data_IF_557198886520
#
_entry.id   IF_557198886520
#
_cell.length_a   1.000
_cell.length_b   1.000
_cell.length_c   1.000
_cell.angle_alpha   90.00
_cell.angle_beta   90.00
_cell.angle_gamma   90.00
#
_symmetry.space_group_name_H-M   'P 1'
#
loop_
_entity.id
_entity.type
_entity.pdbx_description
1 polymer ?
#
# COMPACT_ATOMS: atom_id res chain seq x y z
N UNK A 1 -2.86 6.74 -4.30
CA UNK A 1 -1.23 6.80 -3.71
C UNK A 1 -1.13 5.84 -3.97
N UNK A 2 0.21 4.91 -4.35
CA UNK A 2 0.83 3.84 -4.26
C UNK A 2 2.31 4.17 -4.09
N UNK A 3 2.64 3.04 -2.41
CA UNK A 3 4.30 3.50 -2.35
C UNK A 3 4.63 2.21 -1.56
N UNK A 4 5.73 1.83 -0.84
CA UNK A 4 6.41 1.16 -0.15
C UNK A 4 6.83 1.63 1.14
N UNK A 5 6.36 2.36 1.59
CA UNK A 5 6.51 2.97 3.11
C UNK A 5 5.43 3.87 3.57
N UNK A 6 4.60 3.24 4.95
CA UNK A 6 3.91 4.00 5.38
C UNK A 6 3.78 5.45 5.59
N UNK A 7 5.48 5.53 6.45
CA UNK A 7 5.84 6.98 6.98
C UNK A 7 6.08 7.91 6.19
N UNK A 8 6.41 7.77 5.02
CA UNK A 8 6.33 8.45 4.06
C UNK A 8 4.80 8.72 3.25
N UNK A 9 5.20 7.54 2.15
CA UNK A 9 3.88 7.61 1.19
C UNK A 9 2.50 7.87 1.91
N UNK A 10 2.40 7.17 2.61
CA UNK A 10 1.22 6.50 3.34
C UNK A 10 0.64 7.85 4.57
N UNK A 11 1.70 8.30 5.19
CA UNK A 11 1.09 10.01 5.31
C UNK A 11 1.20 10.72 4.91
N UNK A 12 2.01 11.44 3.37
CA UNK A 12 1.53 11.66 2.48
C UNK A 12 0.33 11.72 2.07
N UNK A 13 -0.56 10.43 1.29
CA UNK A 13 -1.50 10.53 0.95
C UNK A 13 -2.42 10.59 1.96
N UNK A 14 -2.48 10.42 3.08
CA UNK A 14 -3.44 10.36 4.10
C UNK A 14 -3.64 12.46 4.17
N UNK A 15 -2.30 12.82 4.25
CA UNK A 15 -1.76 14.30 4.42
C UNK A 15 -3.22 15.33 3.38
N UNK A 16 -3.50 14.70 1.70
CA UNK A 16 -4.23 14.90 0.97
C UNK A 16 -5.37 14.01 0.93
N UNK A 17 -5.64 13.45 1.94
CA UNK A 17 -7.04 12.88 1.52
C UNK A 17 -7.22 11.38 0.61
N UNK A 18 -5.73 11.37 -0.26
CA UNK A 18 -5.78 10.39 -0.98
C UNK A 18 -6.27 8.88 -0.08
N UNK A 19 -6.42 7.51 -0.93
CA UNK A 19 -6.68 6.32 -1.12
C UNK A 19 -4.79 5.80 -0.70
N UNK A 20 -4.60 5.29 -0.22
CA UNK A 20 -3.14 4.12 0.07
C UNK A 20 -3.40 2.95 -0.01
N UNK A 21 -2.70 2.48 -1.18
CA UNK A 21 -2.19 1.03 -1.20
C UNK A 21 -0.21 0.67 -0.94
N UNK A 22 -0.29 -0.05 -0.28
CA UNK A 22 1.25 -0.75 0.26
C UNK A 22 1.79 -1.48 -0.76
N UNK A 23 2.62 -1.28 -0.93
CA UNK A 23 3.06 -2.69 -1.90
C UNK A 23 4.38 -3.20 -1.19
N UNK A 24 4.67 -4.17 -1.60
CA UNK A 24 5.72 -5.04 -0.07
C UNK A 24 6.84 -5.38 -1.54
N UNK A 25 7.40 -5.16 -2.73
CA UNK A 25 8.10 -5.02 -3.50
C UNK A 25 9.64 -4.10 -3.26
N UNK A 26 9.42 -3.25 -1.71
CA UNK A 26 10.12 -2.69 -1.31
C UNK A 26 10.89 -2.94 0.37
N UNK A 27 10.79 -2.05 1.12
CA UNK A 27 11.45 -1.94 2.39
C UNK A 27 10.52 -2.92 3.21
N UNK A 28 9.23 -3.15 3.32
CA UNK A 28 8.41 -3.58 4.20
C UNK A 28 7.49 -5.09 3.69
N UNK A 29 8.12 -6.25 4.70
CA UNK A 29 7.34 -7.37 4.53
C UNK A 29 5.87 -7.56 4.78
N UNK A 30 5.10 -9.10 4.74
CA UNK A 30 4.25 -8.87 5.31
C UNK A 30 3.61 -8.98 6.26
N UNK A 31 4.30 -9.27 7.18
CA UNK A 31 3.69 -9.27 9.05
C UNK A 31 3.95 -8.15 9.50
N UNK A 32 5.19 -7.02 8.95
CA UNK A 32 5.03 -5.51 9.10
C UNK A 32 3.81 -4.83 8.16
N UNK A 33 3.07 -5.18 6.69
CA UNK A 33 2.47 -4.49 6.08
C UNK A 33 1.14 -4.74 7.24
N UNK A 34 0.72 -5.87 7.68
CA UNK A 34 -0.35 -6.42 8.18
C UNK A 34 -0.36 -5.54 9.22
N UNK A 35 0.54 -5.29 10.53
CA UNK A 35 0.80 -4.72 11.52
C UNK A 35 0.43 -3.12 11.13
N UNK A 36 0.68 -2.21 10.31
CA UNK A 36 0.91 -1.25 9.59
C UNK A 36 -0.88 -0.86 9.01
N UNK A 37 -1.59 -1.90 8.17
CA UNK A 37 -3.02 -1.77 7.43
C UNK A 37 -3.68 -1.82 9.47
N UNK A 38 -3.31 -2.79 10.06
CA UNK A 38 -4.35 -2.46 11.50
C UNK A 38 -4.38 -1.24 11.70
N UNK A 39 -2.96 -0.67 12.06
CA UNK A 39 -2.74 0.71 12.75
C UNK A 39 -3.45 1.88 12.26
N UNK A 40 -3.51 1.95 11.03
CA UNK A 40 -3.76 3.05 10.27
C UNK A 40 -4.70 3.07 9.18
N UNK A 41 -5.25 1.57 8.91
CA UNK A 41 -6.43 1.60 8.20
C UNK A 41 -6.17 2.21 7.22
N UNK A 42 -5.22 1.92 6.30
CA UNK A 42 -4.90 2.19 4.70
C UNK A 42 -5.86 1.32 3.84
N UNK A 43 -6.54 1.24 2.63
CA UNK A 43 -7.33 0.53 1.90
C UNK A 43 -6.66 -1.02 1.42
N UNK A 44 -5.43 -1.28 0.77
CA UNK A 44 -5.31 -2.21 0.46
C UNK A 44 -3.47 -2.52 0.53
N UNK A 45 -3.04 -3.47 0.66
CA UNK A 45 -1.61 -4.27 0.77
C UNK A 45 -1.43 -5.00 -0.63
N UNK A 46 -0.45 -4.80 -1.44
CA UNK A 46 -0.47 -5.77 -2.40
C UNK A 46 1.30 -6.12 -2.64
N UNK A 47 1.08 -7.07 -2.69
CA UNK A 47 2.87 -7.55 -3.25
C UNK A 47 3.74 -7.02 -4.08
N UNK A 48 3.03 -6.58 -5.80
CA UNK A 48 3.54 -5.56 -6.37
C UNK A 48 2.88 -5.11 -6.91
N UNK A 49 3.61 -3.70 -7.64
CA UNK A 49 2.47 -2.96 -9.17
C UNK A 49 1.76 -4.18 -10.11
N UNK A 50 2.05 -5.31 -9.83
CA UNK A 50 1.68 -6.42 -11.23
C UNK A 50 0.37 -6.65 -10.39
N UNK A 51 0.53 -7.27 -8.80
CA UNK A 51 -0.77 -7.61 -7.64
C UNK A 51 -1.64 -6.34 -7.96
N UNK A 52 -0.76 -4.94 -7.83
CA UNK A 52 -2.26 -3.77 -7.80
C UNK A 52 -2.78 -3.69 -9.52
N UNK A 53 -2.00 -4.25 -10.59
CA UNK A 53 -2.76 -3.79 -12.08
C UNK A 53 -4.10 -5.09 -11.87
N UNK A 54 -3.78 -6.17 -11.66
CA UNK A 54 -4.82 -7.60 -11.14
C UNK A 54 -5.47 -7.13 -10.82
N UNK A 55 -5.44 -6.74 -9.26
CA UNK A 55 -6.67 -5.90 -8.59
C UNK A 55 -7.30 -4.88 -9.17
N UNK A 56 -7.31 -4.08 -9.63
CA UNK A 56 -7.63 -2.93 -10.45
C UNK A 56 -8.59 -3.70 -12.31
N UNK A 57 -8.16 -4.83 -12.84
CA UNK A 57 -8.50 -5.25 -13.88
C UNK A 57 -8.18 -4.99 -15.33
N UNK A 58 -7.30 -3.96 -14.64
CA UNK A 58 -5.68 -3.44 -15.69
C UNK A 58 -5.06 -4.19 -16.46
N UNK A 59 -4.79 -5.46 -15.69
CA UNK A 59 -3.60 -6.41 -16.37
C UNK A 59 -4.07 -7.97 -15.92
N UNK A 60 -3.83 -9.09 -16.66
CA UNK A 60 -4.41 -10.71 -16.35
C UNK A 60 -3.25 -10.90 -15.97
#
# INVERSE_FOLDING_TARGET
MIGDRYSTDGAFAKTIGAKFALALSGVVDQDEADELQAQHKFALVVKDLMGLAKHLGVAN
#
